data_IF_372539096448
#
_entry.id   IF_372539096448
#
_cell.length_a   1.000
_cell.length_b   1.000
_cell.length_c   1.000
_cell.angle_alpha   90.00
_cell.angle_beta   90.00
_cell.angle_gamma   90.00
#
_symmetry.space_group_name_H-M   'P 1'
#
loop_
_entity.id
_entity.type
_entity.pdbx_description
1 polymer ?
#
# COMPACT_ATOMS: atom_id res chain seq x y z
N UNK A 1 1.75 82.65 -76.25
CA UNK A 1 2.36 82.89 -77.36
C UNK A 1 3.87 82.84 -77.22
N UNK A 2 4.52 82.84 -77.85
CA UNK A 2 6.05 82.20 -77.93
C UNK A 2 7.27 83.34 -78.37
N UNK A 3 8.73 82.23 -78.06
CA UNK A 3 9.85 82.86 -78.48
C UNK A 3 10.30 83.84 -77.62
N UNK A 4 11.91 83.07 -77.60
CA UNK A 4 12.84 82.72 -77.95
C UNK A 4 13.75 83.66 -78.15
N UNK A 5 15.00 83.85 -78.38
CA UNK A 5 16.51 83.97 -78.93
C UNK A 5 16.96 85.72 -78.34
N UNK A 6 18.11 86.10 -77.68
CA UNK A 6 19.48 84.74 -78.47
C UNK A 6 20.34 85.66 -77.98
N UNK A 7 21.49 84.98 -77.54
CA UNK A 7 23.34 85.27 -77.53
C UNK A 7 23.50 86.66 -76.97
N UNK A 8 24.52 86.65 -75.82
CA UNK A 8 26.09 87.32 -76.33
C UNK A 8 27.02 86.83 -75.59
N UNK A 9 28.09 86.19 -75.97
CA UNK A 9 29.44 86.58 -76.36
C UNK A 9 29.85 86.44 -74.80
N UNK A 10 30.94 85.33 -74.65
CA UNK A 10 32.29 85.50 -73.63
C UNK A 10 33.36 86.25 -74.34
N UNK A 11 34.30 86.77 -73.77
CA UNK A 11 35.40 85.56 -73.07
C UNK A 11 36.04 85.99 -71.89
N UNK A 12 36.01 84.63 -70.70
CA UNK A 12 37.30 85.00 -70.12
C UNK A 12 38.41 85.62 -69.41
N UNK A 13 38.63 85.90 -68.35
CA UNK A 13 40.17 85.50 -67.90
C UNK A 13 40.04 85.15 -66.03
N UNK A 14 40.28 83.84 -65.86
CA UNK A 14 41.83 83.51 -65.18
C UNK A 14 41.59 83.97 -63.46
N UNK A 15 40.87 83.25 -63.15
CA UNK A 15 41.02 83.16 -61.21
C UNK A 15 40.84 81.93 -60.57
N UNK A 16 42.04 81.44 -60.47
CA UNK A 16 42.10 79.79 -60.22
C UNK A 16 42.89 80.13 -59.22
N UNK A 17 42.64 80.83 -57.93
CA UNK A 17 43.43 80.56 -56.69
C UNK A 17 42.61 80.64 -55.43
N UNK A 18 41.13 80.81 -55.21
CA UNK A 18 40.39 81.34 -54.10
C UNK A 18 39.63 79.95 -53.37
N UNK A 19 40.08 79.02 -53.88
CA UNK A 19 39.33 77.91 -53.32
C UNK A 19 39.86 76.61 -51.91
N UNK A 20 40.10 77.66 -51.28
CA UNK A 20 40.84 77.35 -50.15
C UNK A 20 40.44 78.13 -49.15
N UNK A 21 39.57 78.95 -48.99
CA UNK A 21 39.13 79.44 -47.80
C UNK A 21 37.05 78.94 -47.30
N UNK A 22 36.55 78.51 -48.14
CA UNK A 22 34.93 77.88 -48.03
C UNK A 22 35.12 76.67 -47.76
N UNK A 23 36.01 75.81 -47.03
CA UNK A 23 35.91 74.42 -46.40
C UNK A 23 36.51 74.78 -44.80
N UNK A 24 36.66 75.98 -44.39
CA UNK A 24 37.17 76.32 -43.24
C UNK A 24 35.88 76.74 -42.38
N UNK A 25 34.67 77.54 -42.96
CA UNK A 25 33.33 77.92 -42.99
C UNK A 25 32.08 76.57 -42.39
N UNK A 26 32.60 75.75 -42.64
CA UNK A 26 31.47 74.34 -42.55
C UNK A 26 31.77 73.61 -41.59
N UNK A 27 33.04 73.79 -41.47
CA UNK A 27 33.46 73.31 -39.97
C UNK A 27 32.95 73.78 -39.12
N UNK A 28 32.39 74.70 -38.78
CA UNK A 28 32.25 75.59 -37.14
C UNK A 28 30.43 75.70 -36.74
N UNK A 29 29.64 75.17 -37.84
CA UNK A 29 28.45 74.36 -37.76
C UNK A 29 28.03 73.52 -36.69
N UNK A 30 29.18 72.47 -36.45
CA UNK A 30 28.61 71.37 -35.91
C UNK A 30 29.24 71.52 -34.30
N UNK A 31 29.57 72.38 -33.70
CA UNK A 31 29.16 72.96 -32.26
C UNK A 31 28.03 73.48 -32.12
N UNK A 32 26.71 72.99 -32.39
CA UNK A 32 25.58 73.07 -31.88
C UNK A 32 25.72 71.57 -30.31
N UNK A 33 25.39 72.47 -29.10
CA UNK A 33 25.11 71.28 -27.80
C UNK A 33 23.99 71.17 -27.53
N UNK A 34 24.19 69.39 -28.35
CA UNK A 34 22.57 69.09 -28.45
C UNK A 34 21.95 68.94 -26.50
N UNK A 35 20.35 69.24 -26.62
CA UNK A 35 20.20 69.41 -25.14
C UNK A 35 19.77 68.21 -24.90
N UNK A 36 21.09 67.71 -23.35
CA UNK A 36 20.55 66.36 -23.40
C UNK A 36 19.68 66.30 -22.74
N UNK A 37 18.33 65.38 -22.75
CA UNK A 37 17.30 65.30 -22.45
C UNK A 37 17.34 65.13 -20.93
N UNK A 38 16.54 65.76 -20.17
CA UNK A 38 16.69 66.25 -18.89
C UNK A 38 16.43 65.02 -18.32
N UNK A 39 17.75 64.30 -17.53
CA UNK A 39 17.36 62.66 -17.06
C UNK A 39 16.05 62.00 -16.78
N UNK A 40 15.21 61.31 -17.36
CA UNK A 40 14.34 60.72 -17.23
C UNK A 40 14.32 60.13 -15.36
N UNK A 41 12.98 60.61 -14.76
CA UNK A 41 13.17 60.03 -13.34
C UNK A 41 13.69 58.74 -13.59
N UNK A 42 14.44 58.16 -12.70
CA UNK A 42 14.98 56.93 -12.54
C UNK A 42 13.71 56.43 -12.85
N UNK A 43 13.57 55.49 -13.67
CA UNK A 43 12.60 54.57 -13.65
C UNK A 43 12.59 53.29 -12.96
N UNK A 44 11.55 53.55 -11.67
CA UNK A 44 11.87 52.75 -10.48
C UNK A 44 11.47 51.46 -11.04
N UNK A 45 12.32 50.56 -11.15
CA UNK A 45 12.39 48.81 -11.56
C UNK A 45 12.25 48.05 -10.11
N UNK A 46 11.34 47.94 -9.86
CA UNK A 46 10.47 47.01 -8.66
C UNK A 46 11.58 45.49 -8.73
N UNK A 47 12.15 45.89 -7.60
CA UNK A 47 13.48 44.43 -7.80
C UNK A 47 12.63 43.90 -6.76
N UNK A 48 12.40 42.50 -6.91
CA UNK A 48 11.87 41.42 -5.61
C UNK A 48 12.91 41.47 -4.30
N UNK A 49 12.55 41.92 -3.38
CA UNK A 49 13.64 41.93 -2.48
C UNK A 49 12.83 41.31 -1.12
N UNK A 50 13.65 40.23 -0.87
CA UNK A 50 13.13 38.93 0.23
C UNK A 50 14.41 39.37 1.56
N UNK A 51 13.51 39.72 2.60
CA UNK A 51 14.15 39.54 4.33
C UNK A 51 14.99 38.71 4.57
N UNK A 52 15.93 38.20 4.72
CA UNK A 52 16.31 36.94 5.43
C UNK A 52 16.15 37.35 6.90
N UNK A 53 15.78 36.03 7.21
CA UNK A 53 16.29 36.05 8.81
C UNK A 53 16.36 34.83 9.08
N UNK A 54 16.82 34.86 10.46
CA UNK A 54 17.16 33.27 10.74
C UNK A 54 16.40 32.56 11.15
N UNK A 55 15.70 31.87 10.37
CA UNK A 55 14.83 30.63 10.54
C UNK A 55 14.92 29.05 10.98
N UNK A 56 15.02 28.95 12.59
CA UNK A 56 15.68 27.63 13.26
C UNK A 56 14.97 26.75 11.93
N UNK A 57 15.60 25.98 10.85
CA UNK A 57 15.25 25.44 9.88
C UNK A 57 15.71 23.98 10.15
N UNK A 58 14.67 23.66 10.87
CA UNK A 58 14.79 22.07 11.53
C UNK A 58 14.66 21.57 9.81
N UNK A 59 15.47 20.47 9.31
CA UNK A 59 15.15 20.21 8.27
C UNK A 59 14.37 18.63 8.40
N UNK A 60 13.33 19.24 7.98
CA UNK A 60 12.20 18.53 8.14
C UNK A 60 11.86 17.47 7.27
N UNK A 61 12.51 16.40 7.21
CA UNK A 61 12.52 15.40 5.55
C UNK A 61 10.19 14.84 5.42
N UNK A 62 10.16 15.32 4.29
CA UNK A 62 8.54 14.95 4.20
C UNK A 62 8.71 13.70 3.25
N UNK A 63 8.33 12.72 3.31
CA UNK A 63 8.08 11.37 2.68
C UNK A 63 6.75 11.05 3.16
N UNK A 64 6.57 10.38 1.49
CA UNK A 64 5.24 9.81 1.22
C UNK A 64 4.75 8.81 2.16
N UNK A 65 4.07 8.81 2.83
CA UNK A 65 3.87 7.41 3.80
C UNK A 65 2.57 6.74 2.97
N UNK A 66 2.37 5.83 3.49
CA UNK A 66 0.82 4.31 3.10
C UNK A 66 0.41 4.20 4.60
N UNK A 67 -0.83 4.80 5.09
CA UNK A 67 -1.29 3.44 6.50
C UNK A 67 -1.75 2.13 6.25
N UNK A 68 -1.38 1.29 6.97
CA UNK A 68 -2.04 0.47 6.78
C UNK A 68 -2.22 0.15 8.72
N UNK A 69 -3.47 -1.50 8.51
CA UNK A 69 -3.65 -1.81 9.84
C UNK A 69 -2.37 -2.51 10.28
N UNK A 70 -2.42 -2.52 11.46
CA UNK A 70 -1.35 -2.62 12.61
C UNK A 70 -1.52 -4.74 12.59
N UNK A 71 -2.64 -4.89 12.10
CA UNK A 71 -2.92 -6.89 12.53
C UNK A 71 -3.90 -6.63 11.31
N UNK A 72 -3.92 -7.26 10.46
CA UNK A 72 -4.38 -8.06 9.38
C UNK A 72 -4.34 -10.05 9.76
N UNK A 73 -5.47 -10.28 9.10
CA UNK A 73 -5.84 -11.75 8.60
C UNK A 73 -6.86 -12.27 7.89
N UNK A 74 -6.23 -12.91 7.28
CA UNK A 74 -7.28 -13.78 6.08
C UNK A 74 -7.76 -14.71 6.76
N UNK A 75 -9.15 -14.75 6.61
CA UNK A 75 -9.90 -15.77 7.29
C UNK A 75 -10.05 -16.83 6.34
N UNK A 76 -9.95 -18.52 6.60
CA UNK A 76 -10.25 -19.34 5.87
C UNK A 76 -10.75 -20.43 6.51
N UNK A 77 -11.29 -21.77 5.75
CA UNK A 77 -11.70 -22.99 6.53
C UNK A 77 -10.67 -24.05 6.55
N UNK A 78 -10.01 -24.49 7.66
CA UNK A 78 -8.82 -25.79 7.55
C UNK A 78 -9.47 -27.12 6.46
N UNK A 79 -10.82 -27.16 6.80
CA UNK A 79 -11.50 -28.20 6.01
C UNK A 79 -12.24 -27.95 5.03
N UNK A 80 -12.47 -29.25 4.07
CA UNK A 80 -13.89 -28.34 2.81
C UNK A 80 -15.00 -28.78 3.00
N UNK A 81 -16.15 -27.47 2.51
CA UNK A 81 -17.49 -27.69 2.84
C UNK A 81 -18.42 -27.00 2.31
N UNK A 82 -19.44 -26.85 2.31
CA UNK A 82 -20.39 -25.78 2.45
C UNK A 82 -20.61 -25.39 3.19
N UNK A 83 -20.85 -24.10 2.92
CA UNK A 83 -21.09 -22.38 3.64
C UNK A 83 -22.80 -22.19 4.16
N UNK A 84 -23.03 -22.75 5.68
CA UNK A 84 -24.39 -23.15 6.04
C UNK A 84 -24.72 -21.89 6.79
N UNK A 85 -23.78 -20.99 7.76
CA UNK A 85 -24.22 -19.78 8.22
C UNK A 85 -23.01 -18.80 7.42
N UNK A 86 -23.45 -17.68 7.40
CA UNK A 86 -22.25 -16.74 6.75
C UNK A 86 -23.14 -15.15 7.55
N UNK A 87 -21.80 -14.65 8.08
CA UNK A 87 -21.73 -13.65 9.19
C UNK A 87 -20.96 -12.31 8.71
N UNK A 88 -20.39 -12.38 6.96
CA UNK A 88 -19.52 -11.99 7.01
C UNK A 88 -19.85 -11.11 5.47
N UNK A 89 -20.59 -9.56 6.11
CA UNK A 89 -20.84 -8.26 5.93
C UNK A 89 -19.60 -7.62 5.49
N UNK A 90 -19.23 -6.66 4.32
CA UNK A 90 -18.09 -5.99 4.29
C UNK A 90 -18.51 -4.57 5.31
N UNK A 91 -17.66 -4.05 5.97
CA UNK A 91 -17.45 -3.05 7.03
C UNK A 91 -18.37 -3.52 8.20
N UNK A 92 -18.52 -4.54 8.85
CA UNK A 92 -18.96 -5.19 9.65
C UNK A 92 -17.37 -4.71 10.79
N UNK A 93 -18.04 -4.76 11.61
CA UNK A 93 -16.97 -4.80 12.76
C UNK A 93 -17.41 -6.34 13.48
N UNK A 94 -16.07 -7.01 14.88
CA UNK A 94 -16.91 -8.00 14.77
C UNK A 94 -15.74 -7.97 15.86
N UNK A 95 -15.80 -8.93 16.89
CA UNK A 95 -15.15 -9.07 18.32
C UNK A 95 -14.77 -10.43 18.04
N UNK A 96 -13.17 -10.13 19.03
CA UNK A 96 -12.06 -10.83 19.10
C UNK A 96 -13.12 -12.77 19.84
N UNK A 97 -13.21 -14.32 19.16
CA UNK A 97 -13.81 -14.85 19.78
C UNK A 97 -15.17 -14.95 19.17
N UNK A 98 -15.50 -14.20 18.35
CA UNK A 98 -16.99 -14.24 17.37
C UNK A 98 -16.49 -15.02 16.44
N UNK A 99 -17.86 -15.45 16.85
CA UNK A 99 -17.98 -16.95 14.91
C UNK A 99 -18.91 -15.73 13.73
N UNK A 100 -17.64 -15.97 12.85
CA UNK A 100 -18.07 -15.39 11.83
C UNK A 100 -18.46 -16.17 10.62
N UNK A 101 -17.96 -17.54 10.44
CA UNK A 101 -18.74 -18.22 9.21
C UNK A 101 -18.67 -19.53 9.51
N UNK A 102 -19.40 -20.47 8.84
CA UNK A 102 -19.70 -21.86 9.76
C UNK A 102 -20.00 -22.52 8.52
N UNK A 103 -19.54 -24.17 8.36
CA UNK A 103 -19.96 -24.94 7.42
C UNK A 103 -20.62 -25.60 7.70
N UNK A 104 -21.95 -26.37 7.02
CA UNK A 104 -22.85 -27.74 7.21
C UNK A 104 -21.64 -28.71 7.88
N UNK A 105 -22.27 -28.91 9.11
CA UNK A 105 -21.41 -29.94 9.68
C UNK A 105 -21.56 -30.93 9.92
N UNK A 106 -22.73 -31.28 9.38
CA UNK A 106 -23.89 -32.80 9.28
C UNK A 106 -22.82 -33.94 9.17
N UNK A 107 -22.06 -34.23 8.33
CA UNK A 107 -20.92 -34.93 8.04
C UNK A 107 -19.53 -34.78 8.67
N UNK A 108 -19.18 -34.02 9.45
CA UNK A 108 -18.62 -33.93 10.49
C UNK A 108 -18.75 -34.02 11.90
N UNK A 109 -20.17 -34.32 11.91
CA UNK A 109 -20.94 -34.65 13.51
C UNK A 109 -20.65 -36.27 13.06
N UNK A 110 -21.34 -36.48 12.15
CA UNK A 110 -21.57 -38.08 11.67
C UNK A 110 -20.19 -38.98 12.02
N UNK A 111 -19.02 -38.13 11.42
CA UNK A 111 -17.72 -38.79 11.73
C UNK A 111 -17.23 -38.90 12.93
N UNK A 112 -17.27 -37.50 13.54
CA UNK A 112 -17.15 -37.52 15.32
C UNK A 112 -17.74 -38.63 15.66
N UNK A 113 -18.99 -39.12 15.62
CA UNK A 113 -19.94 -40.32 16.33
C UNK A 113 -19.50 -41.25 16.24
N UNK A 114 -19.04 -41.60 14.40
CA UNK A 114 -18.19 -43.12 14.26
C UNK A 114 -16.93 -43.12 15.06
N UNK A 115 -15.93 -42.30 14.83
CA UNK A 115 -14.74 -42.62 15.73
C UNK A 115 -15.29 -42.68 17.53
N UNK A 116 -16.02 -41.69 17.94
CA UNK A 116 -16.05 -41.73 19.04
C UNK A 116 -16.65 -43.47 19.76
N UNK A 117 -17.79 -44.02 18.80
CA UNK A 117 -17.83 -45.27 18.95
C UNK A 117 -16.81 -46.38 18.91
N UNK A 118 -15.75 -46.23 17.82
CA UNK A 118 -15.00 -47.29 17.81
C UNK A 118 -13.86 -47.11 19.17
N UNK A 119 -13.77 -45.24 19.29
CA UNK A 119 -13.09 -45.31 20.38
C UNK A 119 -13.65 -46.21 22.22
N UNK A 120 -14.95 -46.03 22.41
CA UNK A 120 -15.18 -46.73 23.37
C UNK A 120 -15.35 -48.29 23.47
N UNK A 121 -15.68 -49.10 22.28
CA UNK A 121 -15.55 -50.07 22.03
C UNK A 121 -13.48 -50.45 22.11
N UNK A 122 -12.59 -49.84 21.60
CA UNK A 122 -11.31 -50.56 21.68
C UNK A 122 -11.45 -50.25 23.11
N UNK A 123 -11.90 -49.71 23.75
CA UNK A 123 -11.71 -48.97 25.45
C UNK A 123 -11.96 -50.19 26.24
N UNK A 124 -13.31 -50.83 25.77
CA UNK A 124 -14.42 -51.72 26.28
C UNK A 124 -13.65 -52.96 25.97
N UNK A 125 -13.00 -52.98 24.69
CA UNK A 125 -11.98 -54.48 24.27
C UNK A 125 -11.08 -54.63 25.51
N UNK A 126 -10.02 -53.38 25.11
CA UNK A 126 -8.98 -53.07 26.23
C UNK A 126 -9.03 -53.61 27.74
N UNK A 127 -9.94 -53.25 28.65
CA UNK A 127 -10.20 -53.40 29.57
C UNK A 127 -10.33 -54.97 29.96
N UNK A 128 -11.39 -55.30 29.24
CA UNK A 128 -12.06 -56.56 29.03
C UNK A 128 -10.68 -57.56 28.62
N UNK A 129 -9.63 -57.34 27.89
CA UNK A 129 -8.65 -58.09 27.88
C UNK A 129 -7.49 -58.20 29.33
N UNK A 130 -7.51 -56.83 29.37
CA UNK A 130 -6.78 -56.46 31.04
C UNK A 130 -7.12 -57.41 31.42
N UNK A 131 -8.44 -57.35 32.24
CA UNK A 131 -9.15 -58.29 33.17
C UNK A 131 -9.14 -59.69 33.06
N UNK A 132 -9.00 -60.64 31.80
CA UNK A 132 -8.42 -61.64 31.65
C UNK A 132 -7.35 -62.20 31.33
N UNK A 133 -6.11 -61.46 31.20
CA UNK A 133 -4.60 -61.15 31.59
C UNK A 133 -4.68 -61.79 33.36
N UNK A 134 -5.37 -60.73 34.04
CA UNK A 134 -5.15 -60.68 35.02
C UNK A 134 -5.51 -61.48 35.99
N UNK A 135 -6.41 -62.44 35.72
CA UNK A 135 -7.48 -63.15 36.27
C UNK A 135 -7.31 -64.32 36.22
N UNK A 136 -7.47 -64.44 34.68
CA UNK A 136 -7.60 -65.95 34.22
C UNK A 136 -5.82 -66.87 33.53
N UNK A 137 -5.05 -65.77 33.63
CA UNK A 137 -4.32 -65.81 32.53
C UNK A 137 -4.43 -66.46 31.14
N UNK A 138 -5.80 -66.28 30.79
CA UNK A 138 -5.74 -67.02 29.88
C UNK A 138 -6.20 -66.76 28.02
N UNK A 139 -5.22 -65.42 28.15
CA UNK A 139 -4.66 -64.79 26.96
C UNK A 139 -2.77 -64.25 26.93
N UNK A 140 -2.50 -64.01 25.50
CA UNK A 140 -1.46 -64.09 25.62
C UNK A 140 -0.73 -62.34 26.18
N UNK A 141 0.11 -62.05 26.31
CA UNK A 141 0.24 -60.83 26.36
C UNK A 141 0.20 -59.74 25.29
N UNK A 142 0.85 -60.56 24.52
CA UNK A 142 0.81 -59.47 22.97
C UNK A 142 -0.25 -59.35 22.50
N UNK A 143 -1.61 -60.07 22.94
CA UNK A 143 -3.07 -59.76 22.64
C UNK A 143 -3.46 -58.52 23.44
N UNK A 144 -3.13 -58.44 24.69
CA UNK A 144 -3.14 -57.24 25.88
C UNK A 144 -2.93 -56.00 24.49
N UNK A 145 -1.34 -55.74 24.53
CA UNK A 145 -0.36 -55.23 23.66
C UNK A 145 -1.54 -54.28 22.39
N UNK A 146 -1.48 -55.55 21.39
CA UNK A 146 -2.61 -55.22 20.49
C UNK A 146 -3.62 -54.57 20.87
N UNK A 147 -4.59 -54.79 21.61
CA UNK A 147 -5.60 -54.20 22.22
C UNK A 147 -5.33 -52.65 22.35
N UNK A 148 -4.41 -52.12 23.55
CA UNK A 148 -3.35 -51.56 23.34
C UNK A 148 -3.21 -50.42 22.52
N UNK A 149 -2.48 -50.80 20.99
CA UNK A 149 -2.25 -50.36 19.96
C UNK A 149 -3.52 -49.61 19.59
N UNK A 150 -4.76 -50.95 19.89
CA UNK A 150 -6.01 -50.27 18.67
C UNK A 150 -6.23 -49.21 19.68
N UNK A 151 -6.65 -49.16 20.62
CA UNK A 151 -7.13 -48.03 21.39
C UNK A 151 -6.36 -46.50 21.16
N UNK A 152 -5.08 -46.54 21.34
CA UNK A 152 -4.32 -45.82 20.61
C UNK A 152 -4.05 -44.89 19.66
N UNK A 153 -4.78 -46.32 18.54
CA UNK A 153 -5.28 -45.68 17.45
C UNK A 153 -6.27 -45.03 17.05
N UNK A 154 -7.60 -45.73 17.99
CA UNK A 154 -8.77 -44.85 18.26
C UNK A 154 -9.38 -43.84 18.39
N UNK A 155 -8.18 -43.34 19.42
CA UNK A 155 -7.95 -42.18 20.42
C UNK A 155 -7.56 -41.12 19.59
N UNK A 156 -6.36 -41.37 18.63
CA UNK A 156 -6.24 -40.60 17.47
C UNK A 156 -6.98 -40.19 16.54
N UNK A 157 -7.76 -41.25 15.77
CA UNK A 157 -8.82 -40.81 15.14
C UNK A 157 -10.25 -39.81 15.70
N UNK A 158 -10.51 -40.47 17.27
CA UNK A 158 -11.51 -39.57 17.69
C UNK A 158 -11.02 -37.86 17.62
N UNK A 159 -9.39 -37.77 18.20
CA UNK A 159 -8.94 -36.60 18.05
C UNK A 159 -8.87 -35.76 17.07
N UNK A 160 -8.93 -36.46 15.72
CA UNK A 160 -9.02 -35.81 14.62
C UNK A 160 -10.11 -35.66 14.13
N UNK A 161 -10.90 -36.16 14.00
CA UNK A 161 -12.91 -36.04 13.85
C UNK A 161 -12.85 -34.86 14.71
N UNK A 162 -12.67 -34.95 16.08
CA UNK A 162 -12.75 -33.53 17.05
C UNK A 162 -12.87 -32.42 16.31
N UNK A 163 -11.20 -32.12 15.94
CA UNK A 163 -10.57 -31.23 15.44
C UNK A 163 -11.17 -30.81 13.95
N UNK A 164 -11.40 -31.98 12.80
CA UNK A 164 -12.27 -31.83 12.13
C UNK A 164 -13.54 -30.52 12.34
N UNK A 165 -14.47 -31.20 12.89
CA UNK A 165 -15.46 -30.66 13.57
C UNK A 165 -15.30 -29.04 14.00
N UNK A 166 -14.44 -28.97 15.19
CA UNK A 166 -14.52 -27.82 15.28
C UNK A 166 -13.51 -26.62 14.05
N UNK A 167 -13.15 -27.39 13.23
CA UNK A 167 -12.31 -26.60 11.82
C UNK A 167 -13.79 -26.07 10.99
N UNK A 168 -15.01 -26.47 11.65
CA UNK A 168 -15.84 -26.04 10.54
C UNK A 168 -16.56 -24.97 10.94
N UNK A 169 -15.97 -24.30 12.06
CA UNK A 169 -16.29 -22.65 12.36
C UNK A 169 -15.28 -22.28 12.79
N UNK A 170 -15.41 -20.68 11.60
CA UNK A 170 -14.22 -19.84 11.73
C UNK A 170 -14.55 -18.46 13.17
N UNK A 171 -13.82 -18.47 13.87
CA UNK A 171 -13.77 -17.24 15.04
C UNK A 171 -12.68 -16.64 14.59
N UNK A 172 -13.32 -15.14 14.78
CA UNK A 172 -12.54 -13.82 14.68
C UNK A 172 -10.82 -14.08 15.28
N UNK A 173 -9.69 -14.24 15.23
CA UNK A 173 -8.52 -14.10 15.78
C UNK A 173 -8.53 -12.85 16.92
N UNK A 174 -9.16 -11.88 16.21
CA UNK A 174 -8.78 -10.68 17.06
C UNK A 174 -10.16 -9.76 16.86
N UNK A 175 -10.15 -8.37 17.23
CA UNK A 175 -11.03 -7.55 17.16
C UNK A 175 -10.70 -6.86 15.92
N UNK A 176 -11.58 -6.25 15.41
CA UNK A 176 -11.21 -5.83 13.97
C UNK A 176 -12.60 -5.03 13.02
N UNK A 177 -12.37 -5.13 11.50
CA UNK A 177 -13.33 -5.13 11.06
C UNK A 177 -13.08 -5.73 9.58
N UNK A 178 -14.40 -6.43 9.19
CA UNK A 178 -14.38 -7.07 7.57
C UNK A 178 -14.30 -6.15 6.23
N UNK A 179 -13.00 -5.78 5.82
CA UNK A 179 -12.51 -4.78 4.92
C UNK A 179 -13.00 -5.71 3.47
N UNK A 180 -12.43 -6.86 3.24
CA UNK A 180 -13.22 -7.64 1.81
C UNK A 180 -13.91 -8.96 2.36
N UNK A 181 -14.93 -9.31 1.52
CA UNK A 181 -15.68 -10.69 1.85
C UNK A 181 -14.58 -11.26 0.08
N UNK A 182 -14.83 -12.57 0.09
CA UNK A 182 -14.26 -13.08 -1.14
C UNK A 182 -14.92 -14.64 -2.11
N UNK A 183 -16.46 -14.50 -1.35
CA UNK A 183 -16.91 -15.88 -1.45
C UNK A 183 -18.75 -15.43 -1.10
N UNK A 184 -19.58 -15.86 -2.18
CA UNK A 184 -20.53 -16.06 -1.72
C UNK A 184 -21.26 -17.14 -0.77
N UNK A 185 -22.27 -16.42 -0.16
CA UNK A 185 -23.08 -17.79 0.92
C UNK A 185 -23.63 -18.61 -0.31
N UNK A 186 -24.00 -19.66 0.70
CA UNK A 186 -24.16 -21.36 0.28
C UNK A 186 -23.10 -21.79 -1.05
N UNK A 187 -22.15 -21.42 -0.45
CA UNK A 187 -20.98 -21.92 -2.01
C UNK A 187 -20.08 -22.90 -1.34
N UNK A 188 -20.11 -23.58 -2.37
CA UNK A 188 -18.62 -24.60 -1.78
C UNK A 188 -17.18 -24.28 -1.41
N UNK A 189 -16.48 -24.46 0.03
CA UNK A 189 -15.00 -23.89 -0.15
C UNK A 189 -14.33 -25.52 -0.14
N UNK A 190 -13.33 -24.52 -0.90
CA UNK A 190 -11.65 -25.74 -0.53
C UNK A 190 -11.14 -25.12 1.12
N UNK A 191 -10.64 -26.22 1.59
CA UNK A 191 -9.59 -26.11 2.58
C UNK A 191 -8.35 -24.80 2.34
N UNK A 192 -8.40 -24.07 3.45
CA UNK A 192 -7.43 -23.48 2.99
C UNK A 192 -7.99 -22.09 2.03
N UNK A 193 -8.78 -22.14 1.39
CA UNK A 193 -9.50 -20.82 0.71
C UNK A 193 -9.76 -19.95 1.26
N UNK A 194 -9.28 -18.50 1.09
CA UNK A 194 -9.27 -17.32 1.55
C UNK A 194 -10.76 -16.83 1.38
N UNK A 195 -11.74 -16.57 2.25
CA UNK A 195 -13.10 -16.56 2.23
C UNK A 195 -13.05 -14.67 2.98
N UNK A 196 -12.42 -14.16 3.64
CA UNK A 196 -12.71 -12.98 3.98
C UNK A 196 -11.22 -12.26 4.54
N UNK A 197 -11.14 -11.08 4.36
CA UNK A 197 -10.02 -10.26 4.99
C UNK A 197 -10.34 -9.33 6.51
N UNK A 198 -9.50 -9.46 7.13
CA UNK A 198 -10.12 -9.10 8.40
C UNK A 198 -8.73 -8.01 9.26
N UNK A 199 -9.03 -7.04 9.26
CA UNK A 199 -7.97 -5.61 9.41
C UNK A 199 -8.20 -4.64 10.89
N UNK A 200 -7.44 -4.69 12.06
CA UNK A 200 -7.67 -3.90 13.16
C UNK A 200 -7.42 -2.44 12.76
N UNK A 201 -8.06 -1.98 12.68
CA UNK A 201 -8.27 -0.52 12.73
C UNK A 201 -7.69 0.39 13.93
N UNK A 202 -7.97 -0.20 14.74
CA UNK A 202 -7.60 1.02 16.30
C UNK A 202 -6.16 1.11 16.43
N UNK A 203 -5.75 0.24 15.44
CA UNK A 203 -3.81 0.30 15.67
C UNK A 203 -3.37 0.60 13.88
N UNK A 204 -2.84 1.84 13.92
CA UNK A 204 -2.63 2.05 12.28
C UNK A 204 -1.13 2.46 12.43
N UNK A 205 -0.35 1.56 11.23
CA UNK A 205 1.09 2.08 11.06
C UNK A 205 1.16 2.74 10.05
N UNK A 206 2.09 3.59 10.05
CA UNK A 206 2.87 4.44 8.99
C UNK A 206 3.69 4.09 8.34
N UNK A 207 3.90 3.55 6.93
CA UNK A 207 4.75 3.02 6.26
C UNK A 207 4.94 3.77 5.29
N UNK A 208 6.93 4.07 5.33
CA UNK A 208 7.44 5.10 4.70
C UNK A 208 8.49 4.14 4.41
N UNK A 209 8.55 4.85 2.99
CA UNK A 209 9.61 4.17 1.83
C UNK A 209 10.80 5.89 1.96
N UNK A 210 12.01 5.10 2.64
CA UNK A 210 13.07 5.85 2.88
C UNK A 210 14.55 5.73 1.82
N UNK A 211 14.63 6.46 1.02
CA UNK A 211 16.24 6.09 0.15
C UNK A 211 16.92 6.05 1.28
N UNK A 212 17.80 4.91 0.89
CA UNK A 212 19.20 4.91 1.52
C UNK A 212 20.04 5.54 1.71
N UNK A 213 20.41 6.88 1.05
CA UNK A 213 21.09 8.02 0.71
C UNK A 213 20.46 8.69 2.25
N UNK A 214 19.42 8.40 2.49
CA UNK A 214 18.86 9.38 3.68
C UNK A 214 18.90 8.52 5.11
N UNK A 215 18.93 7.37 4.90
CA UNK A 215 18.83 7.02 6.12
C UNK A 215 20.13 6.91 6.98
N UNK A 216 20.89 7.50 6.05
CA UNK A 216 22.60 7.55 6.85
C UNK A 216 22.18 8.56 8.17
N UNK A 217 21.52 9.78 7.67
CA UNK A 217 20.92 10.90 8.11
C UNK A 217 19.87 10.28 9.61
N UNK A 218 19.23 10.01 9.31
CA UNK A 218 18.54 9.24 10.48
C UNK A 218 19.09 8.78 11.58
N UNK A 219 19.60 8.91 12.82
CA UNK A 219 20.28 8.47 14.13
C UNK A 219 19.01 7.76 14.85
N UNK A 220 19.12 6.46 14.95
CA UNK A 220 17.56 5.88 15.81
C UNK A 220 17.48 6.62 17.30
#
# INVERSE_FOLDING_TARGET
MPNLDSVSIMPNQKHLAAATGAALLLALSACTEAPVPDSAPPAVRPALIVTVGAQDTHDALRLPGRIRAAKRAELSFDVPGFVDRFSLEEGREVKAGEVVARLDDSVYRARLASARAEFERARNDLARYQRLWDTEMAVARAEVDDRSARLELARTNLAAAEQDLANTVIKAPFAGVITRRRIEPFTNVQAKQPIADLQDLRALEVVVNVPERLVRRLQP
#
